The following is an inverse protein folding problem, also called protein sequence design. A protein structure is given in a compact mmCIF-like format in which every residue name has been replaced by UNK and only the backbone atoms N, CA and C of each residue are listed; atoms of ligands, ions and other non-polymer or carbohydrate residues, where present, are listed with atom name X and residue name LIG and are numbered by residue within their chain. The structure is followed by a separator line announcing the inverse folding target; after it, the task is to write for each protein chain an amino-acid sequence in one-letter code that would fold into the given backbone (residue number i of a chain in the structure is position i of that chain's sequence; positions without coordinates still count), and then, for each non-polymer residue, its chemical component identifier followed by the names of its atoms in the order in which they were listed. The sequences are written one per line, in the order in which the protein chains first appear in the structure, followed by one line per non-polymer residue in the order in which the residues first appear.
data_IF_506547692131
#
_entry.id   IF_506547692131
#
_cell.length_a   1.000
_cell.length_b   1.000
_cell.length_c   1.000
_cell.angle_alpha   90.00
_cell.angle_beta   90.00
_cell.angle_gamma   90.00
#
_symmetry.space_group_name_H-M   'P 1'
#
loop_
_entity.id
_entity.type
_entity.pdbx_description
1 polymer ?
#
# COMPACT_ATOMS: atom_id res chain seq x y z
N UNK A 1 23.44 25.27 22.05
CA UNK A 1 23.51 24.32 21.58
C UNK A 1 22.16 23.56 21.07
N UNK A 2 22.09 23.73 20.08
CA UNK A 2 20.78 23.45 18.69
C UNK A 2 20.35 22.18 18.57
N UNK A 3 19.38 21.86 19.18
CA UNK A 3 18.58 20.35 18.83
C UNK A 3 17.94 20.31 17.68
N UNK A 4 18.16 19.53 16.70
CA UNK A 4 17.32 19.63 15.61
C UNK A 4 16.44 18.33 15.45
N UNK A 5 15.85 18.39 16.39
CA UNK A 5 14.60 17.20 16.06
C UNK A 5 12.72 17.61 15.34
N UNK A 6 13.07 17.71 14.32
CA UNK A 6 11.89 18.15 13.62
C UNK A 6 11.74 18.21 11.89
N UNK A 7 12.18 17.03 11.42
CA UNK A 7 11.47 17.31 9.97
C UNK A 7 11.75 15.57 9.68
N UNK A 8 10.53 14.75 10.20
CA UNK A 8 10.23 13.35 9.51
C UNK A 8 8.79 13.73 9.65
N UNK A 9 7.80 14.26 9.15
CA UNK A 9 6.28 13.76 9.22
C UNK A 9 6.09 14.60 7.74
N UNK A 10 6.52 15.17 6.82
CA UNK A 10 5.72 15.76 6.17
C UNK A 10 5.90 15.35 4.33
N UNK A 11 6.86 14.60 3.93
CA UNK A 11 7.25 13.63 2.54
C UNK A 11 6.89 12.00 2.66
N UNK A 12 6.02 11.53 3.66
CA UNK A 12 5.12 10.21 3.83
C UNK A 12 4.00 10.59 3.36
N UNK A 13 3.07 11.62 3.06
CA UNK A 13 1.50 11.61 2.61
C UNK A 13 1.90 11.48 1.31
N UNK A 14 2.07 12.16 0.17
CA UNK A 14 2.00 12.71 -1.06
C UNK A 14 2.46 11.62 -1.95
N UNK A 15 3.56 10.61 -1.32
CA UNK A 15 3.63 9.04 -1.85
C UNK A 15 2.34 8.30 -2.10
N UNK A 16 2.29 7.88 -0.52
CA UNK A 16 1.11 7.18 0.16
C UNK A 16 -0.30 7.85 -1.01
N UNK A 17 -0.57 9.21 -1.06
CA UNK A 17 -1.58 8.93 -1.48
C UNK A 17 -1.67 9.15 -3.25
N UNK A 18 -0.86 9.01 -3.84
CA UNK A 18 0.08 8.57 -5.46
C UNK A 18 -0.01 7.33 -5.66
N UNK A 19 0.11 6.18 -4.36
CA UNK A 19 -0.05 4.94 -4.19
C UNK A 19 -1.75 4.46 -4.38
N UNK A 20 -2.26 4.93 -3.28
CA UNK A 20 -3.87 5.19 -3.32
C UNK A 20 -4.67 5.66 -4.76
N UNK A 21 -4.34 6.80 -5.05
CA UNK A 21 -4.77 6.91 -6.69
C UNK A 21 -4.75 5.83 -7.75
N UNK A 22 -3.70 5.10 -7.76
CA UNK A 22 -4.01 4.21 -8.62
C UNK A 22 -4.17 2.86 -9.04
N UNK A 23 -4.84 2.51 -7.25
CA UNK A 23 -5.80 1.53 -6.96
C UNK A 23 -7.10 1.57 -7.22
N UNK A 24 -7.74 2.95 -7.50
CA UNK A 24 -9.32 3.19 -7.30
C UNK A 24 -9.68 2.98 -8.62
N UNK A 25 -9.18 2.39 -9.47
CA UNK A 25 -10.28 2.18 -10.78
C UNK A 25 -10.59 0.74 -11.36
N UNK A 26 -11.25 -0.32 -10.54
CA UNK A 26 -11.97 -0.79 -11.03
C UNK A 26 -13.72 -0.95 -10.33
N UNK A 27 -13.94 0.19 -10.64
CA UNK A 27 -15.28 0.10 -10.20
C UNK A 27 -16.47 -0.52 -11.05
N UNK A 28 -16.94 -2.70 -11.00
CA UNK A 28 -17.82 -2.94 -11.81
C UNK A 28 -19.13 -2.44 -11.39
N UNK A 29 -19.87 -2.40 -12.62
CA UNK A 29 -21.44 -2.04 -11.99
C UNK A 29 -22.19 -2.22 -10.78
N UNK A 30 -22.25 -1.36 -9.65
CA UNK A 30 -22.86 -1.20 -8.24
C UNK A 30 -24.39 -1.73 -8.66
N UNK A 31 -25.16 -2.39 -8.24
CA UNK A 31 -26.15 -2.51 -7.85
C UNK A 31 -26.70 -1.61 -6.41
N UNK A 32 -26.95 -0.48 -6.19
CA UNK A 32 -27.18 0.39 -4.85
C UNK A 32 -28.58 0.80 -4.62
N UNK A 33 -29.65 0.02 -5.29
CA UNK A 33 -30.58 -0.43 -4.70
C UNK A 33 -31.04 -0.94 -3.32
N UNK A 34 -29.96 -1.32 -2.57
CA UNK A 34 -30.32 -1.87 -1.45
C UNK A 34 -29.41 -1.37 -0.66
N UNK A 35 -29.27 -0.22 -0.77
CA UNK A 35 -27.95 0.88 0.10
C UNK A 35 -26.41 0.46 -0.54
N UNK A 36 -25.70 1.35 0.38
CA UNK A 36 -24.15 0.93 0.20
C UNK A 36 -23.86 -0.13 -0.27
N UNK A 37 -22.67 -0.01 -1.25
CA UNK A 37 -21.79 -1.48 -2.23
C UNK A 37 -20.29 -0.82 -1.72
N UNK A 38 -19.71 -1.91 -0.95
CA UNK A 38 -18.44 -2.20 -0.67
C UNK A 38 -17.64 -3.33 -1.49
N UNK A 39 -16.93 -2.35 -2.04
CA UNK A 39 -15.59 -3.84 -3.12
C UNK A 39 -14.26 -3.46 -2.84
N UNK A 40 -13.58 -4.62 -2.29
CA UNK A 40 -12.56 -4.80 -1.87
C UNK A 40 -11.58 -5.37 -2.73
N UNK A 41 -10.60 -4.07 -3.40
CA UNK A 41 -9.71 -4.61 -4.28
C UNK A 41 -8.11 -5.25 -3.54
N UNK A 42 -7.66 -6.13 -3.78
CA UNK A 42 -6.40 -6.50 -3.45
C UNK A 42 -5.47 -6.04 -4.41
N UNK A 43 -4.63 -4.81 -4.36
CA UNK A 43 -4.26 -3.84 -5.54
C UNK A 43 -2.59 -4.99 -5.39
N UNK A 44 -1.88 -5.15 -4.58
CA UNK A 44 -0.24 -5.77 -4.96
C UNK A 44 -0.34 -7.06 -3.71
N UNK A 45 0.49 -7.68 -3.89
CA UNK A 45 1.46 -8.14 -3.23
C UNK A 45 3.17 -7.78 -3.14
N UNK A 46 3.62 -7.49 -2.11
CA UNK A 46 4.89 -7.18 -1.94
C UNK A 46 5.93 -7.80 -1.13
N UNK A 47 7.31 -8.19 -1.17
CA UNK A 47 7.95 -9.20 -0.58
C UNK A 47 8.95 -8.09 -0.24
N UNK A 48 9.38 -8.01 0.98
CA UNK A 48 10.76 -7.46 1.66
C UNK A 48 11.13 -8.52 2.49
N UNK A 49 12.89 -7.73 2.55
CA UNK A 49 13.65 -8.34 3.23
C UNK A 49 13.64 -7.94 4.49
N UNK A 50 14.40 -8.07 5.53
CA UNK A 50 14.74 -8.13 7.44
C UNK A 50 14.59 -6.58 7.39
N UNK A 51 15.24 -5.85 6.60
CA UNK A 51 15.24 -3.95 6.83
C UNK A 51 13.94 -3.55 6.35
N UNK A 52 12.83 -4.27 6.05
CA UNK A 52 11.85 -3.60 5.52
C UNK A 52 11.77 -2.88 4.00
N UNK A 53 13.09 -3.65 3.21
CA UNK A 53 12.99 -3.15 1.43
C UNK A 53 12.49 -3.89 0.64
N UNK A 54 11.67 -3.36 -0.18
CA UNK A 54 11.36 -4.37 -1.52
C UNK A 54 12.17 -5.32 -2.20
N UNK A 55 12.00 -7.12 -2.29
CA UNK A 55 13.01 -7.41 -2.75
C UNK A 55 11.67 -7.86 -4.12
N UNK A 56 10.56 -7.57 -4.17
CA UNK A 56 9.98 -8.35 -4.99
C UNK A 56 8.73 -7.44 -5.12
N UNK A 57 7.54 -7.81 -6.14
CA UNK A 57 6.47 -7.07 -5.77
C UNK A 57 5.80 -7.93 -6.73
N UNK A 58 4.32 -8.28 -6.99
CA UNK A 58 3.54 -9.00 -7.77
C UNK A 58 1.91 -8.45 -7.35
N UNK A 59 1.52 -8.41 -8.63
CA UNK A 59 -0.32 -7.82 -9.33
C UNK A 59 -0.99 -8.86 -9.19
N UNK A 60 -1.86 -9.26 -8.06
CA UNK A 60 -2.25 -10.69 -8.05
C UNK A 60 -4.01 -10.50 -9.27
N UNK A 61 -4.58 -9.29 -9.17
CA UNK A 61 -5.48 -9.12 -9.91
C UNK A 61 -5.24 -7.51 -10.24
N UNK A 62 -5.66 -7.10 -11.64
CA UNK A 62 -5.82 -6.07 -11.50
C UNK A 62 -4.66 -5.09 -12.66
N UNK A 63 -4.29 -3.58 -12.70
CA UNK A 63 -3.43 -3.33 -13.44
C UNK A 63 -2.02 -3.73 -12.83
N UNK A 64 -0.89 -3.95 -13.73
CA UNK A 64 0.38 -4.14 -13.30
C UNK A 64 1.40 -2.23 -12.88
N UNK A 65 0.60 -1.79 -13.19
CA UNK A 65 0.83 0.29 -12.98
C UNK A 65 1.12 -0.35 -11.30
N UNK A 66 0.21 -0.88 -10.62
CA UNK A 66 0.08 -0.85 -8.78
C UNK A 66 1.55 -1.32 -8.33
N UNK A 67 2.65 -1.61 -9.23
CA UNK A 67 3.88 -2.14 -8.80
C UNK A 67 4.46 -0.83 -8.82
N UNK A 68 4.22 0.63 -9.43
CA UNK A 68 5.29 1.16 -9.77
C UNK A 68 6.04 1.69 -8.43
N UNK A 69 5.38 1.97 -7.88
CA UNK A 69 5.14 2.37 -6.38
C UNK A 69 6.55 1.35 -5.36
N UNK A 70 6.90 0.46 -5.72
CA UNK A 70 6.99 -0.94 -5.27
C UNK A 70 8.63 -1.39 -6.16
N UNK A 71 10.11 -0.04 -5.89
CA UNK A 71 10.76 -0.19 -6.46
C UNK A 71 12.25 -1.47 -5.61
N UNK A 72 12.51 -2.24 -6.17
CA UNK A 72 13.01 -3.22 -5.39
C UNK A 72 14.40 -2.54 -4.43
N UNK A 73 14.68 -2.73 -3.49
CA UNK A 73 15.73 -1.99 -3.06
C UNK A 73 15.56 -1.24 -2.13
N UNK A 74 14.22 -0.18 -2.41
CA UNK A 74 13.30 1.02 -1.59
C UNK A 74 12.86 0.37 -0.36
N UNK A 75 13.05 1.33 0.84
CA UNK A 75 12.45 0.93 2.18
C UNK A 75 10.95 1.12 2.05
N UNK A 76 10.28 0.63 2.36
CA UNK A 76 8.54 0.59 2.81
C UNK A 76 7.98 0.37 4.06
N UNK A 77 8.99 -0.53 4.75
CA UNK A 77 8.59 -0.62 6.21
C UNK A 77 10.05 -0.48 7.38
N UNK A 78 9.44 -0.34 8.46
CA UNK A 78 10.74 -0.77 9.33
C UNK A 78 11.41 -1.80 9.31
N UNK A 79 12.35 -2.60 9.73
CA UNK A 79 12.59 -3.45 9.89
C UNK A 79 11.98 -4.03 10.89
N UNK A 80 12.14 -5.43 9.64
CA UNK A 80 10.86 -6.29 10.30
C UNK A 80 11.46 -7.88 11.35
N UNK A 81 10.94 -7.38 12.65
CA UNK A 81 11.43 -8.75 13.23
C UNK A 81 10.44 -9.31 14.12
N UNK A 82 11.41 -10.91 14.44
CA UNK A 82 10.04 -11.88 14.94
C UNK A 82 10.95 -12.64 15.79
N UNK A 83 10.58 -12.29 17.61
CA UNK A 83 11.12 -12.58 18.50
C UNK A 83 12.71 -12.00 18.70
N UNK A 84 12.71 -10.81 18.31
CA UNK A 84 14.15 -10.39 17.86
C UNK A 84 15.47 -10.40 17.13
N UNK A 85 14.77 -11.76 16.48
CA UNK A 85 15.47 -11.84 15.54
C UNK A 85 15.11 -10.86 13.90
N UNK A 86 15.76 -10.74 13.02
CA UNK A 86 15.84 -10.09 11.45
C UNK A 86 14.79 -11.29 10.74
N UNK A 87 13.63 -10.99 9.79
CA UNK A 87 13.01 -11.65 9.01
C UNK A 87 12.68 -11.40 7.86
N UNK A 88 12.54 -12.19 6.63
CA UNK A 88 11.55 -11.30 5.30
C UNK A 88 10.22 -11.34 5.23
N UNK A 89 9.41 -10.52 5.19
CA UNK A 89 8.06 -10.22 5.21
C UNK A 89 7.44 -10.51 3.62
N UNK A 90 5.90 -10.52 3.83
CA UNK A 90 4.98 -10.09 2.75
C UNK A 90 4.19 -9.22 3.34
N UNK A 91 3.95 -8.18 2.66
CA UNK A 91 3.11 -7.10 2.76
C UNK A 91 1.80 -7.03 1.71
N UNK A 92 0.67 -7.01 1.54
CA UNK A 92 -0.59 -7.14 1.14
C UNK A 92 -0.69 -5.38 0.96
N UNK A 93 -1.26 -4.97 0.09
CA UNK A 93 -1.85 -3.73 -0.40
C UNK A 93 -3.31 -3.88 -0.43
N UNK A 94 -4.78 -3.52 0.19
CA UNK A 94 -5.63 -3.66 -0.67
C UNK A 94 -6.90 -2.14 -0.41
N UNK A 95 -7.58 -2.14 -1.40
CA UNK A 95 -8.07 -0.86 -1.31
C UNK A 95 -9.44 -1.18 -1.19
N UNK A 96 -10.34 -0.56 -0.37
CA UNK A 96 -12.20 -0.82 -0.03
C UNK A 96 -12.44 0.41 -0.31
N UNK A 97 -13.54 0.27 -1.72
CA UNK A 97 -13.95 1.36 -2.02
C UNK A 97 -15.38 1.95 -1.52
N UNK A 98 -16.17 2.29 -0.91
CA UNK A 98 -17.17 2.76 -0.51
C UNK A 98 -17.78 3.15 -1.47
N UNK A 99 -18.97 2.70 -2.04
CA UNK A 99 -20.50 3.76 -3.12
C UNK A 99 -21.50 3.63 -2.43
N UNK A 100 -22.25 4.49 -1.46
CA UNK A 100 -23.22 4.81 -1.22
C UNK A 100 -24.33 5.47 -2.34
N UNK A 101 -25.87 5.60 -1.71
CA UNK A 101 -26.42 6.18 -3.09
C UNK A 101 -26.90 7.64 -2.24
N UNK A 102 -27.00 8.72 -3.09
CA UNK A 102 -27.49 10.37 -2.66
C UNK A 102 -28.49 10.64 -1.70
#
# INVERSE_FOLDING_TARGET
MIRPEGRVLAMRDRENVAMLSMMLLQVAAMDLSKGPVANTNVAVEVRLDAEGRVTACRVPKGDQLACKGFVKGRQVASPLRRNGKPVAGKMTVSTTTVVSPL
#
